data_IF_004933256843
#
_entry.id   IF_004933256843
#
_cell.length_a   1.000
_cell.length_b   1.000
_cell.length_c   1.000
_cell.angle_alpha   90.00
_cell.angle_beta   90.00
_cell.angle_gamma   90.00
#
_symmetry.space_group_name_H-M   'P 1'
#
loop_
_entity.id
_entity.type
_entity.pdbx_description
1 polymer ?
#
# COMPACT_ATOMS: atom_id res chain seq x y z
N UNK A 1 -27.44 -11.86 0.46
CA UNK A 1 -26.53 -10.45 0.80
C UNK A 1 -25.15 -11.21 1.42
N UNK A 2 -24.66 -11.85 1.27
CA UNK A 2 -23.38 -12.39 1.92
C UNK A 2 -22.13 -12.34 1.04
N UNK A 3 -22.18 -12.24 -0.17
CA UNK A 3 -21.96 -11.63 -1.08
C UNK A 3 -20.90 -10.42 -1.29
N UNK A 4 -21.63 -9.23 -0.55
CA UNK A 4 -20.64 -8.04 -0.19
C UNK A 4 -19.67 -8.04 1.14
N UNK A 5 -20.21 -9.09 2.38
CA UNK A 5 -19.39 -8.88 3.74
C UNK A 5 -18.06 -9.82 2.87
N UNK A 6 -18.14 -10.65 2.58
CA UNK A 6 -17.34 -11.95 2.02
C UNK A 6 -16.13 -10.92 1.10
N UNK A 7 -16.54 -10.56 0.37
CA UNK A 7 -15.82 -9.09 -1.13
C UNK A 7 -15.22 -8.23 0.01
N UNK A 8 -15.66 -7.56 0.78
CA UNK A 8 -15.13 -6.57 1.42
C UNK A 8 -13.55 -7.35 2.39
N UNK A 9 -14.26 -8.19 3.34
CA UNK A 9 -12.87 -9.40 3.96
C UNK A 9 -11.97 -9.52 3.20
N UNK A 10 -12.31 -10.08 2.03
CA UNK A 10 -11.38 -10.47 1.00
C UNK A 10 -10.19 -9.16 0.52
N UNK A 11 -10.97 -8.36 -0.04
CA UNK A 11 -9.79 -7.25 -0.35
C UNK A 11 -9.50 -6.53 0.39
N UNK A 12 -9.83 -6.71 1.93
CA UNK A 12 -8.93 -6.11 2.65
C UNK A 12 -8.02 -6.85 3.22
N UNK A 13 -8.41 -8.26 3.29
CA UNK A 13 -7.00 -9.57 3.65
C UNK A 13 -5.95 -9.04 2.57
N UNK A 14 -6.35 -8.93 1.17
CA UNK A 14 -5.25 -9.38 0.13
C UNK A 14 -4.53 -8.14 0.44
N UNK A 15 -5.02 -6.47 0.58
CA UNK A 15 -4.47 -5.34 1.26
C UNK A 15 -3.45 -5.44 2.25
N UNK A 16 -3.82 -5.68 3.42
CA UNK A 16 -2.83 -6.40 4.00
C UNK A 16 -1.81 -7.29 4.14
N UNK A 17 -2.41 -7.68 3.52
CA UNK A 17 -1.52 -9.26 2.90
C UNK A 17 -0.50 -8.50 1.73
N UNK A 18 -0.69 -7.93 1.42
CA UNK A 18 0.13 -7.29 -0.07
C UNK A 18 1.72 -7.32 0.44
N UNK A 19 2.65 -7.84 -0.53
CA UNK A 19 4.01 -7.63 -0.15
C UNK A 19 4.46 -7.41 -1.63
N UNK A 20 5.05 -6.55 -1.76
CA UNK A 20 5.99 -6.30 -2.85
C UNK A 20 7.24 -7.68 -3.08
N UNK A 21 7.26 -7.81 -4.29
CA UNK A 21 8.38 -8.40 -4.60
C UNK A 21 9.69 -7.97 -5.43
N UNK A 22 10.84 -8.16 -4.56
CA UNK A 22 11.95 -7.36 -5.72
C UNK A 22 12.49 -8.23 -7.09
N UNK A 23 11.64 -8.94 -7.87
CA UNK A 23 12.11 -9.48 -8.79
C UNK A 23 10.69 -9.22 -9.61
N UNK A 24 9.84 -7.77 -9.35
CA UNK A 24 9.12 -7.42 -10.62
C UNK A 24 9.32 -5.46 -10.44
N UNK A 25 8.80 -5.24 -11.47
CA UNK A 25 9.18 -3.62 -11.64
C UNK A 25 8.08 -3.03 -10.52
N UNK A 26 8.93 -2.40 -9.76
CA UNK A 26 8.10 -1.05 -8.91
C UNK A 26 6.65 -0.67 -9.31
N UNK A 27 6.50 -0.16 -10.21
CA UNK A 27 5.54 0.50 -11.18
C UNK A 27 4.35 -0.68 -11.28
N UNK A 28 4.61 -1.36 -11.84
CA UNK A 28 3.31 -2.69 -11.73
C UNK A 28 3.05 -3.05 -10.28
N UNK A 29 3.75 -3.34 -9.69
CA UNK A 29 3.10 -3.41 -7.94
C UNK A 29 2.60 -2.13 -7.59
N UNK A 30 2.99 -0.64 -8.03
CA UNK A 30 2.27 0.29 -7.24
C UNK A 30 0.50 0.32 -7.96
N UNK A 31 0.83 0.09 -9.26
CA UNK A 31 -0.21 0.08 -9.81
C UNK A 31 -1.90 -0.72 -8.99
N UNK A 32 -1.21 -2.09 -8.63
CA UNK A 32 -1.92 -3.29 -8.27
C UNK A 32 -2.24 -2.96 -6.64
N UNK A 33 -1.43 -2.19 -5.81
CA UNK A 33 -1.17 -1.37 -4.64
C UNK A 33 -2.79 -0.80 -5.09
N UNK A 34 -3.22 0.65 -6.11
CA UNK A 34 -3.50 1.46 -5.94
C UNK A 34 -5.00 0.92 -6.34
N UNK A 35 -4.90 -0.15 -7.49
CA UNK A 35 -6.24 -0.82 -7.69
C UNK A 35 -6.36 -1.28 -6.49
N UNK A 36 -6.08 -2.01 -5.52
CA UNK A 36 -6.59 -2.59 -4.10
C UNK A 36 -7.40 -1.53 -3.34
N UNK A 37 -6.80 -0.24 -3.31
CA UNK A 37 -7.65 0.96 -2.84
C UNK A 37 -8.50 1.14 -3.69
N UNK A 38 -8.74 1.48 -4.83
CA UNK A 38 -9.66 2.00 -5.53
C UNK A 38 -10.94 0.71 -5.24
N UNK A 39 -10.37 -0.38 -5.52
CA UNK A 39 -11.87 -1.68 -5.69
C UNK A 39 -12.18 -1.56 -3.96
N UNK A 40 -11.07 -1.05 -2.88
CA UNK A 40 -11.91 -0.84 -1.68
C UNK A 40 -12.81 0.33 -1.47
N UNK A 41 -12.56 1.28 -2.55
CA UNK A 41 -13.50 2.54 -2.57
C UNK A 41 -14.53 2.30 -3.03
N UNK A 42 -15.09 1.74 -4.13
CA UNK A 42 -15.69 1.20 -5.20
C UNK A 42 -16.65 0.86 -4.39
N UNK A 43 -16.52 -0.02 -2.98
CA UNK A 43 -17.66 -0.96 -2.02
C UNK A 43 -17.40 0.43 -0.67
N UNK A 44 -17.60 1.32 -0.91
CA UNK A 44 -17.71 2.38 0.33
C UNK A 44 -16.86 1.74 1.39
N UNK A 45 -15.34 1.47 1.24
CA UNK A 45 -14.38 1.59 2.33
C UNK A 45 -12.88 2.91 1.82
N UNK A 46 -13.35 3.41 3.10
CA UNK A 46 -12.27 4.63 2.44
C UNK A 46 -11.18 3.82 3.56
N UNK A 47 -9.63 3.91 3.16
CA UNK A 47 -8.45 3.96 3.98
C UNK A 47 -7.60 5.40 3.86
N UNK A 48 -7.53 5.47 4.85
CA UNK A 48 -7.06 7.17 5.03
C UNK A 48 -5.59 7.75 4.52
N UNK A 49 -5.36 8.26 3.82
CA UNK A 49 -3.64 8.44 3.32
C UNK A 49 -3.03 8.38 4.24
N UNK A 50 -2.50 8.40 5.30
CA UNK A 50 -1.77 7.93 6.24
C UNK A 50 -1.41 6.43 6.56
N UNK A 51 -2.84 5.89 6.83
CA UNK A 51 -3.17 4.57 6.45
C UNK A 51 -2.50 3.95 4.99
N UNK A 52 -2.92 4.26 4.02
CA UNK A 52 -2.41 4.20 2.69
C UNK A 52 -0.88 3.80 2.56
N UNK A 53 -0.22 5.17 3.04
CA UNK A 53 1.31 5.46 3.12
C UNK A 53 1.68 4.04 3.74
N UNK A 54 1.48 4.21 5.28
CA UNK A 54 1.58 2.71 6.21
C UNK A 54 1.41 1.56 5.72
N UNK A 55 0.43 1.09 4.88
CA UNK A 55 0.22 0.14 4.32
C UNK A 55 1.44 -0.08 3.27
N UNK A 56 1.84 0.77 2.38
CA UNK A 56 2.29 0.87 1.12
C UNK A 56 3.72 0.47 1.72
N UNK A 57 4.51 1.28 2.63
CA UNK A 57 6.02 0.65 3.32
C UNK A 57 6.11 -0.31 4.13
N UNK A 58 5.01 -0.66 4.86
CA UNK A 58 4.67 -2.15 4.93
C UNK A 58 4.66 -3.08 4.27
N UNK A 59 4.11 -3.02 2.86
CA UNK A 59 4.51 -3.88 1.64
C UNK A 59 5.54 -3.88 1.41
N UNK A 60 6.59 -3.16 0.90
CA UNK A 60 7.92 -3.05 0.62
C UNK A 60 8.59 -4.15 0.82
N UNK A 61 9.45 -4.79 -0.13
CA UNK A 61 10.33 -5.91 -0.01
C UNK A 61 11.63 -5.56 1.04
N UNK A 62 12.03 -6.71 1.63
CA UNK A 62 13.14 -6.65 2.91
C UNK A 62 14.48 -6.23 2.38
N UNK A 63 14.82 -5.66 1.04
CA UNK A 63 15.85 -4.90 0.83
C UNK A 63 15.21 -3.27 0.75
N UNK A 64 14.18 -3.32 1.05
CA UNK A 64 14.02 -2.18 1.52
C UNK A 64 13.44 -1.49 2.89
N UNK A 65 14.07 -2.52 3.65
CA UNK A 65 13.51 -2.59 5.39
C UNK A 65 14.02 -1.32 5.98
N UNK A 66 15.55 -0.98 5.63
CA UNK A 66 16.69 0.19 6.27
C UNK A 66 15.64 1.58 5.57
N UNK A 67 15.49 1.54 4.76
CA UNK A 67 14.34 2.69 4.37
C UNK A 67 13.68 2.95 3.96
N UNK A 68 12.62 2.04 5.17
CA UNK A 68 11.04 2.10 5.77
C UNK A 68 11.34 2.50 7.08
N UNK A 69 12.33 1.94 8.25
CA UNK A 69 12.37 2.37 9.48
C UNK A 69 12.87 3.86 8.84
N UNK A 70 13.91 4.08 8.44
CA UNK A 70 13.80 5.72 8.02
C UNK A 70 13.27 6.63 7.99
N UNK A 71 12.00 6.36 6.90
CA UNK A 71 10.77 6.73 6.55
C UNK A 71 9.89 6.93 7.57
N UNK A 72 9.72 5.71 8.32
CA UNK A 72 8.20 5.84 9.45
C UNK A 72 8.90 6.16 10.51
N UNK A 73 10.24 6.52 10.99
CA UNK A 73 11.07 7.40 12.52
C UNK A 73 11.71 8.89 12.15
N UNK A 74 11.81 8.59 11.13
CA UNK A 74 12.52 10.02 10.38
C UNK A 74 12.21 11.34 9.50
N UNK A 75 11.20 10.72 8.75
CA UNK A 75 10.06 11.67 8.24
C UNK A 75 8.72 11.90 8.62
N UNK A 76 8.30 13.11 8.22
CA UNK A 76 6.59 12.90 8.86
C UNK A 76 5.85 13.40 7.31
N UNK A 77 5.19 11.82 6.69
CA UNK A 77 4.99 11.74 5.63
C UNK A 77 3.29 11.72 5.93
N UNK A 78 2.91 13.07 5.01
CA UNK A 78 1.66 13.26 5.05
C UNK A 78 0.92 12.18 4.26
N UNK A 79 1.12 12.30 3.10
CA UNK A 79 0.36 11.18 1.96
C UNK A 79 0.88 10.25 1.32
N UNK A 80 0.49 9.12 0.99
CA UNK A 80 0.45 8.28 -0.34
C UNK A 80 1.60 8.67 -1.24
N UNK A 81 1.11 9.85 -2.10
CA UNK A 81 2.07 10.47 -3.04
C UNK A 81 3.27 10.59 -2.94
N UNK A 82 3.65 11.29 -1.00
CA UNK A 82 5.15 11.72 -1.29
C UNK A 82 5.96 10.58 -0.71
N UNK A 83 5.22 9.12 -0.19
CA UNK A 83 5.57 7.96 -0.20
C UNK A 83 6.28 7.83 -1.44
N UNK A 84 5.28 7.46 -2.65
CA UNK A 84 5.13 7.13 -4.02
C UNK A 84 6.46 7.92 -4.70
N UNK A 85 6.69 9.26 -4.46
CA UNK A 85 7.68 10.01 -5.04
C UNK A 85 9.21 9.78 -4.33
N UNK A 86 9.20 9.35 -2.90
CA UNK A 86 10.26 9.04 -2.73
C UNK A 86 10.55 7.72 -2.72
N UNK A 87 9.90 6.43 -3.08
CA UNK A 87 10.18 5.31 -4.06
C UNK A 87 10.91 5.56 -5.45
N UNK A 88 9.79 6.37 -6.33
CA UNK A 88 10.45 6.28 -7.48
C UNK A 88 11.61 7.08 -7.54
N UNK A 89 12.38 8.14 -6.90
CA UNK A 89 13.36 9.22 -6.82
C UNK A 89 14.85 8.59 -6.51
N UNK A 90 14.40 6.97 -6.41
CA UNK A 90 16.25 6.32 -5.74
C UNK A 90 16.54 4.88 -7.18
#
# INVERSE_FOLDING_TARGET
MTKSLLHRLYLKQSLYSFKMQDDRPMGEQLDVFNKLILDLENIDVTIDDEDQALLLLCSLPRSHFYFKDTLIFGRDFASLDDVQATLNSK
#
